data_IF_369349281262
#
_entry.id   IF_369349281262
#
_cell.length_a   1.000
_cell.length_b   1.000
_cell.length_c   1.000
_cell.angle_alpha   90.00
_cell.angle_beta   90.00
_cell.angle_gamma   90.00
#
_symmetry.space_group_name_H-M   'P 1'
#
loop_
_entity.id
_entity.type
_entity.pdbx_description
1 polymer ?
#
# COMPACT_ATOMS: atom_id res chain seq x y z
N UNK A 1 -14.27 1.92 31.28
CA UNK A 1 -13.90 3.17 30.77
C UNK A 1 -14.70 4.72 30.85
N UNK A 2 -14.48 5.25 31.47
CA UNK A 2 -15.85 6.85 32.03
C UNK A 2 -15.22 7.56 30.81
N UNK A 3 -14.28 8.07 30.62
CA UNK A 3 -13.43 9.25 29.82
C UNK A 3 -12.31 8.48 28.60
N UNK A 4 -12.52 8.80 27.45
CA UNK A 4 -11.17 8.41 26.77
C UNK A 4 -10.49 10.10 25.66
N UNK A 5 -9.69 10.08 26.33
CA UNK A 5 -8.78 11.27 25.87
C UNK A 5 -7.85 10.68 24.63
N UNK A 6 -8.37 11.41 23.43
CA UNK A 6 -7.27 11.97 22.17
C UNK A 6 -6.24 12.91 22.61
N UNK A 7 -4.98 12.58 22.88
CA UNK A 7 -3.81 13.45 22.88
C UNK A 7 -3.12 13.69 21.39
N UNK A 8 -2.67 14.73 21.13
CA UNK A 8 -1.99 14.88 19.62
C UNK A 8 -0.37 15.02 20.08
N UNK A 9 0.45 14.12 20.13
CA UNK A 9 2.02 13.90 19.67
C UNK A 9 2.49 13.66 18.80
N UNK A 10 3.48 14.59 18.64
CA UNK A 10 3.87 14.74 16.93
C UNK A 10 5.49 14.17 16.90
N UNK A 11 6.08 14.27 17.78
CA UNK A 11 7.29 14.25 18.32
C UNK A 11 7.49 11.88 18.68
N UNK A 12 8.25 11.26 17.93
CA UNK A 12 7.94 10.04 18.26
C UNK A 12 8.59 9.20 19.96
N UNK A 13 9.60 10.49 20.19
CA UNK A 13 10.40 10.58 21.37
C UNK A 13 9.35 10.54 22.12
N UNK A 14 8.66 11.95 22.75
CA UNK A 14 7.75 12.09 23.44
C UNK A 14 6.92 11.69 23.74
N UNK A 15 6.06 10.47 23.11
CA UNK A 15 5.41 9.73 22.69
C UNK A 15 5.74 8.31 23.43
N UNK A 16 6.85 7.55 23.07
CA UNK A 16 7.41 6.47 23.81
C UNK A 16 7.74 7.24 25.55
N UNK A 17 8.22 8.28 25.71
CA UNK A 17 8.60 8.62 27.19
C UNK A 17 6.81 8.45 28.07
N UNK A 18 5.88 8.79 27.26
CA UNK A 18 4.46 9.22 27.62
C UNK A 18 3.86 7.80 27.89
N UNK A 19 4.56 6.96 27.21
CA UNK A 19 3.93 5.59 27.12
C UNK A 19 4.37 4.95 28.17
N UNK A 20 5.74 5.43 28.00
CA UNK A 20 6.79 4.62 29.52
C UNK A 20 6.14 5.18 30.88
N UNK A 21 6.11 5.96 30.97
CA UNK A 21 5.42 7.00 32.38
C UNK A 21 4.34 6.61 32.66
N UNK A 22 3.18 5.80 31.62
CA UNK A 22 1.65 5.59 31.52
C UNK A 22 0.97 7.28 31.82
N UNK A 23 1.57 8.37 30.94
CA UNK A 23 0.98 9.35 30.73
C UNK A 23 0.08 9.23 29.36
N UNK A 24 0.53 7.93 28.51
CA UNK A 24 -0.66 7.70 27.66
C UNK A 24 -0.53 6.08 27.15
N UNK A 25 -1.88 5.99 27.42
CA UNK A 25 -2.39 4.39 27.42
C UNK A 25 -2.40 3.61 26.19
N UNK A 26 -1.68 4.00 25.47
CA UNK A 26 -1.98 3.33 24.30
C UNK A 26 -1.49 4.16 22.89
N UNK A 27 -0.64 4.12 22.02
CA UNK A 27 0.10 4.97 20.83
C UNK A 27 0.56 4.05 19.52
N UNK A 28 -0.17 4.10 18.85
CA UNK A 28 0.93 3.24 17.23
C UNK A 28 1.99 3.67 17.21
N UNK A 29 3.22 2.87 16.87
CA UNK A 29 4.77 2.95 16.70
C UNK A 29 4.80 2.28 15.79
N UNK A 30 5.87 2.74 14.99
CA UNK A 30 6.89 2.04 14.12
C UNK A 30 7.58 0.67 14.39
N UNK A 31 7.30 -0.29 13.80
CA UNK A 31 8.67 -1.41 13.89
C UNK A 31 9.64 -1.36 15.00
N UNK A 32 10.63 -0.06 13.98
CA UNK A 32 11.72 0.14 14.66
C UNK A 32 11.83 1.02 15.71
N UNK A 33 10.71 1.32 16.32
CA UNK A 33 10.45 1.96 17.82
C UNK A 33 10.80 0.92 18.77
N UNK A 34 9.92 -0.32 18.51
CA UNK A 34 9.68 -1.39 19.57
C UNK A 34 10.71 -1.36 20.63
N UNK A 35 11.96 -1.56 20.04
CA UNK A 35 13.20 -1.60 21.05
C UNK A 35 13.30 -0.65 21.95
N UNK A 36 12.91 0.74 21.87
CA UNK A 36 12.44 1.46 22.68
C UNK A 36 12.04 1.21 24.04
N UNK A 37 10.65 0.32 23.91
CA UNK A 37 9.69 0.09 24.59
C UNK A 37 9.85 -0.97 25.17
N UNK A 38 11.19 -1.58 25.08
CA UNK A 38 10.96 -2.61 25.73
C UNK A 38 11.98 -2.91 27.49
N UNK A 39 12.06 -3.58 28.27
CA UNK A 39 11.66 -4.18 29.69
C UNK A 39 10.88 -2.69 30.56
N UNK A 40 9.50 -2.64 29.42
CA UNK A 40 8.25 -1.84 30.31
C UNK A 40 7.30 -2.59 30.25
N UNK A 41 6.23 -2.15 31.05
CA UNK A 41 4.99 -2.87 30.90
C UNK A 41 4.00 -2.95 29.82
N UNK A 42 4.70 -3.20 28.93
CA UNK A 42 3.68 -2.70 28.04
C UNK A 42 2.91 -4.47 26.81
N UNK A 43 1.68 -4.35 26.31
CA UNK A 43 1.96 -5.24 25.40
C UNK A 43 2.06 -4.62 23.88
N UNK A 44 1.98 -5.67 23.18
CA UNK A 44 2.24 -4.94 21.58
C UNK A 44 1.57 -6.10 20.64
N UNK A 45 -0.13 -5.19 19.80
CA UNK A 45 -0.64 -5.79 19.34
C UNK A 45 -0.86 -5.09 17.86
N UNK A 46 -0.45 -6.02 17.14
CA UNK A 46 -0.56 -5.60 15.48
C UNK A 46 -1.42 -6.52 14.82
N UNK A 47 -1.97 -5.86 13.77
CA UNK A 47 -3.27 -5.83 13.38
C UNK A 47 -3.27 -5.16 11.72
N UNK A 48 -3.82 -5.62 10.89
CA UNK A 48 -3.62 -5.37 9.70
C UNK A 48 -5.23 -4.48 9.33
N UNK A 49 -4.99 -3.62 8.74
CA UNK A 49 -5.77 -2.62 8.33
C UNK A 49 -6.59 -2.39 7.13
N UNK A 50 -6.14 -3.77 6.60
CA UNK A 50 -6.63 -4.17 4.85
C UNK A 50 -6.19 -2.45 4.01
N UNK A 51 -5.10 -2.22 4.32
CA UNK A 51 -4.38 -1.37 3.93
C UNK A 51 -3.39 -2.26 2.61
N UNK A 52 -3.45 -1.86 1.36
CA UNK A 52 -2.63 -1.98 0.19
C UNK A 52 -1.98 -0.71 -0.09
N UNK A 53 -0.65 -0.53 0.20
CA UNK A 53 0.67 -0.15 -0.03
C UNK A 53 1.14 0.20 -1.81
N UNK A 54 1.26 0.36 -2.29
CA UNK A 54 1.79 0.08 -3.77
C UNK A 54 2.54 1.29 -4.41
N UNK A 55 2.93 0.97 -5.90
CA UNK A 55 4.13 2.07 -6.53
C UNK A 55 2.79 1.78 -7.65
N UNK A 56 2.70 3.33 -7.74
CA UNK A 56 1.38 2.98 -9.38
C UNK A 56 2.46 4.31 -10.21
N UNK A 57 1.87 3.69 -11.58
CA UNK A 57 2.52 4.33 -12.90
C UNK A 57 1.52 5.08 -13.82
N UNK A 58 2.20 6.19 -13.89
CA UNK A 58 1.18 6.79 -14.48
C UNK A 58 1.27 6.98 -16.40
N UNK A 59 -0.03 6.00 -16.75
CA UNK A 59 0.49 5.71 -18.28
C UNK A 59 0.33 6.96 -19.06
N UNK A 60 -0.93 7.99 -18.67
CA UNK A 60 -0.64 9.09 -19.34
C UNK A 60 0.74 9.39 -19.53
N UNK A 61 1.71 9.48 -19.28
CA UNK A 61 3.52 9.60 -19.63
C UNK A 61 4.02 8.93 -20.66
N UNK A 62 3.93 9.66 -22.05
CA UNK A 62 4.65 8.63 -23.55
C UNK A 62 5.40 7.51 -23.24
N UNK A 63 6.47 7.86 -22.03
CA UNK A 63 7.62 6.89 -21.87
C UNK A 63 6.85 5.56 -20.80
N UNK A 64 5.74 5.59 -20.34
CA UNK A 64 5.22 4.66 -19.75
C UNK A 64 3.81 3.93 -20.42
N UNK A 65 3.59 4.55 -21.71
CA UNK A 65 2.62 4.35 -22.25
C UNK A 65 2.66 2.55 -22.94
N UNK A 66 4.12 2.49 -22.93
CA UNK A 66 3.94 0.76 -23.69
C UNK A 66 3.71 -0.04 -22.44
N UNK A 67 2.79 -1.41 -22.53
CA UNK A 67 2.68 -1.76 -21.19
C UNK A 67 4.24 -2.80 -21.15
N UNK A 68 4.92 -3.45 -21.95
CA UNK A 68 5.98 -4.54 -21.84
C UNK A 68 7.16 -2.77 -20.91
N UNK A 69 7.63 -1.55 -21.49
CA UNK A 69 8.01 -0.72 -20.04
C UNK A 69 7.51 -1.26 -18.60
N UNK A 70 5.77 -0.92 -18.39
CA UNK A 70 5.88 -0.92 -17.04
C UNK A 70 5.58 -2.48 -16.85
N UNK A 71 5.87 -3.57 -17.15
CA UNK A 71 6.10 -4.74 -16.85
C UNK A 71 7.54 -4.93 -16.44
N UNK A 72 8.18 -4.48 -17.29
CA UNK A 72 9.81 -4.37 -16.99
C UNK A 72 10.16 -3.56 -15.34
N UNK A 73 9.74 -2.30 -15.70
CA UNK A 73 9.42 -1.89 -14.32
C UNK A 73 9.31 -3.12 -13.04
N UNK A 74 8.03 -3.53 -13.16
CA UNK A 74 7.59 -4.54 -12.14
C UNK A 74 8.43 -5.41 -12.44
N UNK A 75 9.17 -6.02 -12.93
CA UNK A 75 10.41 -7.46 -12.93
C UNK A 75 11.70 -6.95 -12.50
N UNK A 76 12.00 -5.48 -12.26
CA UNK A 76 13.03 -5.18 -11.66
C UNK A 76 13.02 -4.98 -10.35
N UNK A 77 11.67 -5.32 -10.07
CA UNK A 77 11.54 -4.84 -8.46
C UNK A 77 11.39 -6.18 -7.13
N UNK A 78 12.08 -6.08 -6.21
CA UNK A 78 11.92 -6.83 -5.34
C UNK A 78 11.12 -6.25 -3.50
N UNK A 79 10.01 -6.63 -3.82
CA UNK A 79 9.12 -6.10 -2.76
C UNK A 79 9.50 -6.55 -1.26
N UNK A 80 9.66 -7.82 -1.59
CA UNK A 80 10.22 -8.68 0.04
C UNK A 80 11.14 -7.87 0.58
N UNK A 81 12.85 -7.37 -0.03
CA UNK A 81 13.57 -6.64 0.16
C UNK A 81 12.73 -5.34 0.89
N UNK A 82 11.63 -4.98 -0.18
CA UNK A 82 11.38 -3.53 0.42
C UNK A 82 10.76 -4.20 1.57
N UNK A 83 10.02 -4.82 2.12
CA UNK A 83 8.85 -5.25 2.96
C UNK A 83 10.13 -4.89 4.30
N UNK A 84 11.02 -6.13 4.20
CA UNK A 84 11.49 -6.43 5.25
C UNK A 84 12.97 -5.61 6.03
N UNK A 85 13.01 -4.40 4.86
CA UNK A 85 13.91 -2.98 5.10
C UNK A 85 12.87 -1.98 5.98
N UNK A 86 11.57 -2.29 5.78
CA UNK A 86 10.66 -0.92 6.18
C UNK A 86 9.95 -1.68 7.67
N UNK A 87 9.67 -2.79 7.43
CA UNK A 87 8.78 -3.32 8.31
C UNK A 87 9.92 -4.27 9.76
N UNK A 88 10.64 -4.40 8.92
CA UNK A 88 11.72 -5.83 10.07
C UNK A 88 11.64 -7.05 10.47
N UNK A 89 10.23 -6.98 10.38
CA UNK A 89 9.74 -8.51 11.32
C UNK A 89 8.44 -9.01 10.02
N UNK A 90 8.46 -10.02 9.50
CA UNK A 90 7.03 -10.32 8.51
C UNK A 90 5.48 -10.46 9.74
N UNK A 91 6.01 -10.55 10.97
CA UNK A 91 4.33 -10.78 11.66
C UNK A 91 4.06 -9.10 11.70
N UNK A 92 4.73 -8.20 11.22
CA UNK A 92 4.43 -6.60 10.72
C UNK A 92 3.46 -6.41 9.75
N UNK A 93 3.78 -7.33 8.71
CA UNK A 93 3.12 -6.99 7.27
C UNK A 93 2.91 -8.42 6.56
N UNK A 94 1.95 -7.93 5.36
CA UNK A 94 1.70 -9.66 4.27
C UNK A 94 2.09 -8.58 3.42
N UNK A 95 2.57 -9.58 2.37
CA UNK A 95 2.66 -9.29 0.57
C UNK A 95 1.44 -9.85 -0.22
N UNK A 96 0.75 -8.41 -0.73
CA UNK A 96 -0.22 -8.96 -1.58
C UNK A 96 0.55 -9.19 -2.69
N UNK A 97 -0.47 -10.34 -3.44
CA UNK A 97 -0.19 -10.39 -5.07
C UNK A 97 -1.16 -9.52 -5.88
N UNK A 98 -2.34 -8.96 -5.68
CA UNK A 98 -3.68 -8.28 -6.49
C UNK A 98 -3.51 -6.72 -5.82
N UNK A 99 -4.68 -6.23 -6.42
CA UNK A 99 -4.73 -5.01 -5.81
C UNK A 99 -5.92 -5.01 -4.55
N UNK A 100 -6.38 -5.85 -4.45
CA UNK A 100 -7.02 -6.73 -3.00
C UNK A 100 -6.48 -6.56 -2.22
N UNK A 101 -6.77 -6.65 -0.36
CA UNK A 101 -5.84 -6.78 0.31
C UNK A 101 -6.42 -8.44 0.50
N UNK A 102 -4.71 -8.67 1.25
CA UNK A 102 -5.14 -10.25 1.32
C UNK A 102 -6.19 -11.63 1.74
N UNK A 103 -6.42 -10.48 2.72
CA UNK A 103 -7.89 -10.96 3.74
C UNK A 103 -9.16 -11.00 3.16
N UNK A 104 -9.33 -9.94 2.12
CA UNK A 104 -10.34 -10.00 1.07
C UNK A 104 -11.43 -11.16 0.75
N UNK A 105 -11.96 -11.59 0.90
CA UNK A 105 -13.01 -13.05 0.05
C UNK A 105 -12.96 -13.14 -1.01
N UNK A 106 -12.40 -12.16 -1.95
CA UNK A 106 -12.25 -11.92 -3.63
C UNK A 106 -11.16 -12.24 -3.51
N UNK A 107 -9.84 -12.32 -2.94
CA UNK A 107 -8.82 -12.62 -2.73
C UNK A 107 -7.90 -13.56 -3.97
N UNK A 108 -6.98 -13.04 -4.68
CA UNK A 108 -6.61 -14.23 -5.41
C UNK A 108 -5.19 -14.18 -6.02
N UNK A 109 -4.24 -15.40 -5.26
CA UNK A 109 -2.96 -15.18 -6.13
C UNK A 109 -2.45 -15.56 -7.34
N UNK A 110 -3.82 -16.32 -8.42
CA UNK A 110 -3.40 -16.34 -9.88
C UNK A 110 -3.55 -15.48 -10.45
N UNK A 111 -2.29 -14.03 -10.67
CA UNK A 111 -2.00 -13.27 -11.18
C UNK A 111 -1.03 -13.06 -11.38
N UNK A 112 -0.50 -12.32 -12.22
CA UNK A 112 0.90 -11.80 -12.91
C UNK A 112 1.37 -11.29 -11.78
N UNK A 113 2.44 -12.42 -10.70
CA UNK A 113 3.18 -12.23 -9.70
C UNK A 113 4.25 -11.36 -9.88
N UNK A 114 4.98 -10.91 -10.97
CA UNK A 114 6.10 -9.79 -11.63
C UNK A 114 7.61 -10.56 -10.37
N UNK A 115 7.40 -11.70 -10.05
CA UNK A 115 9.13 -12.18 -9.01
C UNK A 115 10.01 -11.65 -9.74
N UNK A 116 10.91 -11.16 -9.09
CA UNK A 116 12.08 -10.15 -8.94
C UNK A 116 12.80 -11.19 -10.78
N UNK A 117 13.28 -10.38 -11.68
CA UNK A 117 14.26 -10.91 -12.60
C UNK A 117 14.40 -9.83 -13.61
N UNK A 118 15.90 -9.31 -12.86
CA UNK A 118 16.34 -7.97 -13.32
C UNK A 118 16.54 -8.22 -14.84
N UNK A 119 17.12 -9.55 -15.52
CA UNK A 119 17.46 -9.84 -16.86
C UNK A 119 16.15 -9.79 -18.04
N UNK A 120 14.80 -10.50 -17.18
CA UNK A 120 13.81 -9.85 -17.86
C UNK A 120 13.69 -8.81 -18.26
N UNK A 121 13.33 -7.77 -17.03
CA UNK A 121 13.57 -6.14 -17.54
C UNK A 121 14.28 -5.82 -18.24
N UNK A 122 15.28 -5.98 -18.24
CA UNK A 122 16.27 -5.86 -19.52
C UNK A 122 15.73 -5.94 -21.03
N UNK A 123 15.47 -7.50 -21.03
CA UNK A 123 15.31 -7.98 -22.08
C UNK A 123 13.49 -7.13 -22.65
N UNK A 124 12.43 -7.11 -21.75
CA UNK A 124 11.35 -6.13 -22.71
C UNK A 124 11.81 -4.97 -22.14
N UNK A 125 12.76 -4.04 -21.87
CA UNK A 125 13.30 -2.83 -21.94
C UNK A 125 13.33 -2.47 -23.78
N UNK A 126 14.45 -3.65 -23.82
CA UNK A 126 15.67 -3.45 -25.35
C UNK A 126 14.42 -3.95 -26.70
N UNK A 127 13.24 -4.96 -25.95
CA UNK A 127 12.30 -5.04 -26.86
C UNK A 127 11.48 -4.11 -27.07
N UNK A 128 11.31 -3.21 -26.08
CA UNK A 128 10.50 -2.20 -26.10
C UNK A 128 10.83 -0.58 -27.04
N UNK A 129 12.47 -1.05 -27.52
CA UNK A 129 13.56 -0.11 -28.06
C UNK A 129 13.88 1.08 -27.08
N UNK A 130 13.65 0.85 -26.02
CA UNK A 130 13.69 1.92 -24.53
C UNK A 130 15.16 1.65 -24.04
N UNK A 131 15.63 2.83 -24.39
CA UNK A 131 16.65 3.42 -23.68
C UNK A 131 17.00 4.59 -23.03
N UNK A 132 17.84 4.34 -21.62
CA UNK A 132 18.44 5.64 -20.86
C UNK A 132 16.74 6.19 -20.00
N UNK A 133 15.97 4.82 -19.95
CA UNK A 133 14.53 5.99 -19.40
C UNK A 133 14.68 6.04 -17.95
N UNK A 134 14.13 7.67 -17.48
CA UNK A 134 14.45 8.15 -16.11
C UNK A 134 13.04 8.41 -15.74
N UNK A 135 12.77 8.12 -14.53
CA UNK A 135 11.68 8.39 -13.70
C UNK A 135 11.27 8.95 -12.65
N UNK A 136 10.24 10.08 -12.85
CA UNK A 136 10.19 11.33 -11.46
C UNK A 136 9.29 9.95 -10.82
N UNK A 137 9.83 9.79 -9.19
CA UNK A 137 8.98 8.89 -8.25
C UNK A 137 8.66 9.98 -7.26
N UNK A 138 7.60 10.26 -6.98
CA UNK A 138 6.75 11.22 -5.65
C UNK A 138 6.68 10.52 -4.22
N UNK A 139 6.76 10.55 -3.29
CA UNK A 139 6.16 9.83 -2.24
C UNK A 139 6.06 10.69 -1.06
N UNK A 140 5.51 10.84 -0.38
CA UNK A 140 4.69 11.38 1.27
C UNK A 140 6.15 11.19 2.19
N UNK A 141 6.25 12.99 2.54
CA UNK A 141 7.52 12.86 3.03
C UNK A 141 7.46 12.23 4.41
N UNK A 142 6.25 12.66 5.50
CA UNK A 142 6.32 11.98 6.42
C UNK A 142 6.11 9.86 6.77
N UNK A 143 6.16 9.64 5.63
CA UNK A 143 6.24 8.43 5.85
C UNK A 143 7.36 7.29 5.59
N UNK A 144 7.93 7.24 6.62
CA UNK A 144 9.23 6.71 6.79
C UNK A 144 9.23 5.24 5.82
N UNK A 145 8.06 4.17 5.71
CA UNK A 145 7.76 3.10 5.25
C UNK A 145 8.53 3.43 3.77
N UNK A 146 6.99 4.73 2.99
CA UNK A 146 7.69 5.20 1.52
C UNK A 146 8.99 5.42 1.56
N UNK A 147 9.67 6.35 2.35
CA UNK A 147 11.18 6.68 2.38
C UNK A 147 12.08 5.77 1.80
N UNK A 148 12.15 4.33 2.53
CA UNK A 148 13.25 3.44 2.62
C UNK A 148 12.90 2.50 1.09
N UNK A 149 11.36 2.57 0.78
CA UNK A 149 10.84 2.14 -0.39
C UNK A 149 11.32 2.93 -1.34
N UNK A 150 10.95 4.05 -1.44
CA UNK A 150 11.57 4.93 -2.77
C UNK A 150 13.05 4.93 -3.04
N UNK A 151 13.77 4.85 -1.92
CA UNK A 151 15.53 4.54 -2.01
C UNK A 151 15.88 3.23 -2.81
N UNK A 152 15.27 1.96 -2.62
CA UNK A 152 15.24 0.81 -2.48
C UNK A 152 14.91 0.68 -4.01
N UNK A 153 13.44 1.03 -4.32
CA UNK A 153 12.92 1.21 -6.00
C UNK A 153 13.95 1.75 -6.76
N UNK A 154 15.03 3.11 -6.20
CA UNK A 154 15.80 3.41 -7.64
C UNK A 154 16.86 3.00 -7.80
N UNK A 155 17.35 2.22 -6.16
CA UNK A 155 18.52 0.90 -6.20
C UNK A 155 18.26 -0.18 -7.03
N UNK A 156 17.15 -0.76 -6.93
CA UNK A 156 16.85 -2.21 -8.07
C UNK A 156 16.53 -1.63 -9.19
N UNK A 157 15.97 -0.51 -9.70
CA UNK A 157 15.62 0.23 -10.97
C UNK A 157 16.54 0.01 -11.70
N UNK A 158 18.09 0.75 -10.96
CA UNK A 158 19.39 1.08 -11.70
C UNK A 158 19.66 -0.38 -11.79
N UNK A 159 19.56 -0.96 -11.40
CA UNK A 159 20.37 -2.29 -12.12
C UNK A 159 20.09 -3.07 -13.41
N UNK A 160 18.28 -2.49 -13.71
CA UNK A 160 17.62 -2.66 -14.75
C UNK A 160 18.14 -1.21 -15.67
N UNK A 161 19.17 -0.69 -15.67
CA UNK A 161 19.43 0.37 -16.55
C UNK A 161 17.96 2.19 -16.59
N UNK A 162 17.33 1.91 -15.15
CA UNK A 162 16.44 2.80 -15.22
C UNK A 162 16.56 4.01 -14.05
N UNK A 163 16.80 4.71 -14.46
CA UNK A 163 17.28 6.01 -13.50
C UNK A 163 16.01 6.44 -12.92
N UNK A 164 15.99 6.92 -11.79
CA UNK A 164 14.85 7.05 -10.99
C UNK A 164 15.27 8.48 -9.73
N UNK A 165 14.33 9.15 -9.94
CA UNK A 165 14.28 11.06 -8.90
C UNK A 165 13.48 10.66 -7.99
N UNK A 166 14.34 10.51 -7.11
CA UNK A 166 13.02 10.52 -5.73
C UNK A 166 12.70 11.83 -5.41
N UNK A 167 11.38 12.17 -4.92
CA UNK A 167 11.05 13.18 -4.38
C UNK A 167 9.74 13.11 -3.12
N UNK A 168 10.41 13.32 -2.08
CA UNK A 168 9.63 13.63 -0.58
C UNK A 168 8.78 14.77 -0.95
N UNK A 169 7.38 14.40 -0.50
CA UNK A 169 6.57 15.31 -1.19
C UNK A 169 5.26 16.00 0.32
N UNK A 170 4.55 16.90 0.40
CA UNK A 170 3.46 16.94 1.31
C UNK A 170 2.75 16.15 0.82
N UNK A 171 1.94 15.73 1.61
CA UNK A 171 0.31 14.98 1.73
C UNK A 171 -0.19 15.39 0.61
N UNK A 172 -0.87 16.49 1.01
CA UNK A 172 -1.61 17.51 0.25
C UNK A 172 -1.17 17.79 -1.15
N UNK A 173 0.25 18.44 -1.67
CA UNK A 173 0.32 18.60 -2.50
C UNK A 173 0.57 17.37 -3.49
N UNK A 174 0.71 15.69 -3.25
CA UNK A 174 1.27 14.93 -3.77
C UNK A 174 -0.56 14.63 -4.13
N UNK A 175 -1.31 14.34 -3.25
CA UNK A 175 -2.90 14.04 -3.53
C UNK A 175 -3.31 14.80 -4.82
N UNK A 176 -3.17 16.31 -4.62
CA UNK A 176 -3.43 17.24 -5.56
C UNK A 176 -2.78 16.97 -6.95
N UNK A 177 -1.03 16.71 -6.88
CA UNK A 177 -0.42 16.09 -8.25
C UNK A 177 -1.37 14.83 -8.64
N UNK A 178 -0.79 13.83 -8.07
CA UNK A 178 -1.66 12.72 -8.51
C UNK A 178 -3.37 12.85 -9.08
N UNK A 179 -3.90 13.50 -8.53
CA UNK A 179 -5.40 13.71 -8.98
C UNK A 179 -6.16 14.30 -10.35
N UNK A 180 -4.50 15.47 -10.71
CA UNK A 180 -4.76 16.06 -11.80
C UNK A 180 -4.32 15.53 -13.41
N UNK A 181 -5.68 15.56 -13.77
CA UNK A 181 -5.64 15.27 -15.08
C UNK A 181 -4.66 15.57 -16.18
N UNK A 182 -4.11 14.21 -16.91
CA UNK A 182 -2.64 14.82 -17.81
C UNK A 182 -1.69 15.38 -17.05
N UNK A 183 -1.08 14.81 -15.96
CA UNK A 183 -0.22 15.29 -15.21
C UNK A 183 0.93 14.31 -15.64
N UNK A 184 2.05 14.93 -15.50
CA UNK A 184 3.48 14.72 -16.37
C UNK A 184 4.62 14.89 -15.26
N UNK A 185 4.01 15.89 -13.86
CA UNK A 185 4.98 15.77 -13.00
C UNK A 185 5.72 14.92 -12.06
N UNK A 186 5.04 13.14 -12.40
CA UNK A 186 5.51 12.43 -11.28
C UNK A 186 4.79 11.34 -12.72
N UNK A 187 6.10 10.17 -12.68
CA UNK A 187 6.06 9.96 -13.23
C UNK A 187 5.44 8.01 -12.89
N UNK A 188 5.78 8.13 -11.40
CA UNK A 188 5.48 6.98 -10.45
C UNK A 188 5.15 7.66 -8.88
N UNK A 189 4.43 7.11 -8.39
CA UNK A 189 3.77 7.46 -6.88
C UNK A 189 3.73 6.19 -6.34
N UNK A 190 4.39 6.65 -4.57
CA UNK A 190 4.06 5.53 -3.77
C UNK A 190 2.64 5.88 -2.95
N UNK A 191 1.79 5.48 -3.09
CA UNK A 191 1.22 5.47 -2.30
C UNK A 191 0.17 4.16 -1.06
N UNK A 192 -0.94 4.50 -0.80
CA UNK A 192 -1.99 3.58 -0.26
C UNK A 192 -3.31 3.26 -0.23
N UNK A 193 -4.01 2.60 -0.33
CA UNK A 193 -5.46 2.80 0.21
C UNK A 193 -6.19 1.77 1.16
N UNK A 194 -7.36 2.12 1.83
CA UNK A 194 -7.82 1.28 2.65
C UNK A 194 -9.15 1.31 2.27
N UNK A 195 -9.47 0.66 1.56
CA UNK A 195 -11.01 0.54 0.93
C UNK A 195 -11.86 -0.18 1.56
N UNK A 196 -13.05 -1.25 1.30
CA UNK A 196 -14.26 -2.08 2.22
C UNK A 196 -13.85 -2.96 1.57
N UNK A 197 -14.80 -4.06 1.99
CA UNK A 197 -14.59 -5.29 1.34
C UNK A 197 -15.09 -6.04 -0.12
N UNK A 198 -15.71 -5.17 -0.68
CA UNK A 198 -16.52 -5.52 -1.63
C UNK A 198 -15.79 -5.30 -2.61
N UNK A 199 -15.10 -5.49 -3.66
CA UNK A 199 -14.36 -5.24 -4.89
C UNK A 199 -15.13 -3.94 -5.57
N UNK A 200 -16.56 -3.74 -5.52
CA UNK A 200 -17.32 -2.81 -6.62
C UNK A 200 -16.47 -1.00 -5.65
N UNK A 201 -15.95 -1.50 -4.56
CA UNK A 201 -15.71 0.12 -4.10
C UNK A 201 -14.23 0.47 -4.13
N UNK A 202 -13.88 0.23 -5.13
CA UNK A 202 -12.09 -0.12 -5.83
C UNK A 202 -12.47 0.46 -7.42
N UNK A 203 -13.82 0.95 -7.41
CA UNK A 203 -14.48 1.46 -8.78
C UNK A 203 -13.25 2.84 -9.32
N UNK A 204 -13.50 3.60 -8.03
CA UNK A 204 -12.77 5.29 -7.96
C UNK A 204 -11.54 5.28 -8.63
N UNK A 205 -10.87 4.01 -8.30
CA UNK A 205 -9.54 3.82 -8.53
C UNK A 205 -9.22 3.15 -9.62
N UNK A 206 -10.30 2.32 -10.52
CA UNK A 206 -9.80 1.49 -11.57
C UNK A 206 -10.83 1.67 -12.59
N UNK A 207 -11.64 2.57 -12.45
CA UNK A 207 -12.61 2.57 -13.77
C UNK A 207 -12.00 3.80 -14.60
N UNK A 208 -12.75 3.70 -16.30
CA UNK A 208 -11.67 4.45 -16.97
C UNK A 208 -12.37 6.22 -16.24
N UNK A 209 -13.01 6.43 -15.62
CA UNK A 209 -13.94 7.60 -15.26
C UNK A 209 -13.88 7.47 -13.97
N UNK A 210 -13.08 6.64 -13.12
CA UNK A 210 -13.08 6.90 -11.46
C UNK A 210 -12.15 8.17 -11.53
N UNK A 211 -12.60 8.90 -10.58
CA UNK A 211 -11.91 10.09 -9.98
C UNK A 211 -10.53 9.84 -9.04
N UNK A 212 -10.45 8.63 -8.83
CA UNK A 212 -9.12 8.55 -8.22
C UNK A 212 -8.22 7.39 -9.31
N UNK A 213 -8.61 7.42 -10.41
CA UNK A 213 -7.60 6.54 -11.42
C UNK A 213 -6.73 7.37 -11.79
N UNK A 214 -5.65 7.19 -10.28
CA UNK A 214 -4.20 8.40 -10.76
C UNK A 214 -3.16 7.87 -12.06
N UNK A 215 -3.09 6.37 -12.15
CA UNK A 215 -2.76 6.02 -13.38
C UNK A 215 -3.20 6.36 -14.88
N UNK A 216 -4.16 7.01 -14.98
CA UNK A 216 -5.11 7.10 -15.58
C UNK A 216 -4.89 6.27 -17.12
N UNK A 217 -5.00 4.90 -16.56
CA UNK A 217 -4.96 3.91 -17.15
C UNK A 217 -6.69 3.47 -17.86
N UNK A 218 -7.25 3.44 -19.01
CA UNK A 218 -8.38 3.49 -19.68
C UNK A 218 -8.19 1.67 -20.26
N UNK A 219 -9.25 0.87 -19.77
CA UNK A 219 -9.46 -0.25 -20.39
C UNK A 219 -11.03 -0.63 -20.06
N UNK A 220 -12.08 -0.51 -21.23
CA UNK A 220 -13.45 -1.06 -20.96
C UNK A 220 -13.45 -2.27 -20.20
N UNK A 221 -12.72 -3.27 -20.60
CA UNK A 221 -12.74 -4.83 -20.33
C UNK A 221 -12.92 -4.52 -18.81
N UNK A 222 -11.93 -3.67 -17.62
CA UNK A 222 -11.87 -3.09 -17.04
C UNK A 222 -13.32 -2.73 -15.85
N UNK A 223 -13.84 -1.70 -16.83
CA UNK A 223 -15.22 -1.24 -16.34
C UNK A 223 -16.30 -2.62 -16.36
N UNK A 224 -16.72 -2.83 -17.77
CA UNK A 224 -17.46 -3.88 -17.66
C UNK A 224 -17.31 -5.43 -16.49
N UNK A 225 -15.87 -5.52 -16.14
CA UNK A 225 -15.55 -6.53 -15.25
C UNK A 225 -16.14 -5.94 -13.71
N UNK A 226 -15.74 -4.47 -13.45
CA UNK A 226 -16.38 -4.19 -12.12
C UNK A 226 -18.19 -4.22 -12.33
N UNK A 227 -18.78 -3.85 -13.38
CA UNK A 227 -20.21 -3.74 -13.41
C UNK A 227 -20.89 -5.22 -13.18
N UNK A 228 -19.98 -5.80 -14.44
CA UNK A 228 -20.22 -7.47 -14.19
C UNK A 228 -20.47 -8.09 -12.77
N UNK A 229 -19.54 -8.08 -11.97
CA UNK A 229 -19.52 -8.51 -10.51
C UNK A 229 -20.09 -7.71 -9.47
N UNK A 230 -20.46 -6.45 -9.69
CA UNK A 230 -21.45 -6.00 -9.02
C UNK A 230 -23.19 -6.32 -9.57
N UNK A 231 -23.25 -6.92 -10.59
CA UNK A 231 -24.87 -7.48 -10.35
C UNK A 231 -24.92 -8.56 -10.76
N UNK A 232 -23.74 -9.67 -10.21
CA UNK A 232 -23.59 -11.18 -10.28
C UNK A 232 -24.32 -11.78 -8.80
N UNK A 233 -25.32 -12.14 -8.88
CA UNK A 233 -26.23 -12.75 -7.82
C UNK A 233 -25.65 -14.02 -7.71
N UNK A 234 -25.04 -14.30 -8.46
CA UNK A 234 -23.88 -16.38 -8.11
C UNK A 234 -22.62 -15.64 -7.56
N UNK A 235 -22.69 -16.40 -6.00
CA UNK A 235 -21.43 -15.88 -5.15
C UNK A 235 -20.18 -16.33 -6.41
N UNK A 236 -20.28 -18.27 -6.72
CA UNK A 236 -19.56 -18.44 -7.27
C UNK A 236 -19.12 -17.82 -8.83
N UNK A 237 -20.14 -17.23 -9.47
CA UNK A 237 -19.78 -16.76 -10.62
C UNK A 237 -19.19 -15.27 -10.68
N UNK A 238 -19.64 -14.54 -9.22
CA UNK A 238 -19.10 -13.64 -9.11
C UNK A 238 -17.35 -13.42 -8.51
N UNK A 239 -17.21 -14.95 -7.88
CA UNK A 239 -16.16 -14.71 -7.26
C UNK A 239 -14.95 -14.73 -9.09
N UNK A 240 -15.42 -15.73 -9.92
CA UNK A 240 -15.04 -16.46 -11.00
C UNK A 240 -14.63 -14.79 -11.60
N UNK A 241 -15.57 -13.43 -11.83
CA UNK A 241 -16.06 -12.16 -12.74
C UNK A 241 -14.51 -11.66 -11.71
N UNK A 242 -14.34 -11.19 -10.26
CA UNK A 242 -13.13 -11.17 -9.71
C UNK A 242 -12.11 -11.28 -10.11
N UNK A 243 -11.64 -12.78 -9.64
CA UNK A 243 -10.19 -13.27 -10.41
C UNK A 243 -9.88 -12.50 -11.65
N UNK A 244 -11.01 -13.08 -13.01
CA UNK A 244 -10.36 -12.12 -13.70
C UNK A 244 -9.97 -11.20 -13.67
N UNK A 245 -11.08 -9.77 -13.00
CA UNK A 245 -10.37 -8.59 -12.94
C UNK A 245 -9.03 -8.21 -12.51
N UNK A 246 -8.67 -9.22 -11.18
CA UNK A 246 -7.62 -9.25 -10.57
C UNK A 246 -6.25 -9.30 -11.34
N UNK A 247 -6.67 -10.24 -12.27
CA UNK A 247 -5.33 -10.70 -13.21
C UNK A 247 -5.44 -9.66 -14.72
N UNK A 248 -6.82 -9.03 -14.74
CA UNK A 248 -6.58 -7.93 -16.25
C UNK A 248 -5.98 -6.56 -15.81
N UNK A 249 -6.09 -6.11 -14.19
CA UNK A 249 -5.06 -5.71 -13.75
C UNK A 249 -3.95 -5.61 -13.88
N UNK A 250 -3.39 -6.68 -12.91
CA UNK A 250 -1.96 -7.12 -12.97
C UNK A 250 -1.54 -6.87 -14.52
N UNK A 251 -2.24 -7.70 -15.02
CA UNK A 251 -1.50 -7.67 -16.59
C UNK A 251 -1.24 -6.45 -17.13
N UNK A 252 -1.89 -5.47 -16.63
CA UNK A 252 -2.10 -4.01 -17.40
C UNK A 252 -0.58 -3.34 -16.68
N UNK A 253 -0.08 -3.93 -15.85
CA UNK A 253 0.83 -3.27 -14.69
C UNK A 253 0.96 -1.81 -14.59
N UNK A 254 -0.20 -1.08 -14.21
CA UNK A 254 -0.50 -0.26 -13.47
C UNK A 254 -0.30 0.68 -12.16
N UNK A 255 0.25 -0.56 -11.22
CA UNK A 255 -0.09 -0.86 -9.91
C UNK A 255 0.70 -2.14 -9.67
N UNK A 256 2.02 -1.93 -8.97
CA UNK A 256 2.48 -2.93 -8.08
C UNK A 256 2.37 -3.07 -6.66
N UNK A 257 2.17 -3.92 -6.15
CA UNK A 257 1.47 -4.37 -4.65
C UNK A 257 2.78 -4.61 -4.33
N UNK A 258 3.01 -3.61 -3.22
CA UNK A 258 4.23 -3.78 -2.49
C UNK A 258 3.97 -4.72 -1.24
N UNK A 259 2.80 -3.88 -0.41
CA UNK A 259 2.74 -4.06 1.16
C UNK A 259 1.12 -4.17 1.41
N UNK A 260 0.74 -4.97 2.38
CA UNK A 260 -0.35 -4.56 3.43
C UNK A 260 0.36 -4.80 4.81
N UNK A 261 0.44 -3.35 5.64
CA UNK A 261 1.12 -3.24 6.58
C UNK A 261 0.07 -3.06 7.78
N UNK A 262 0.60 -3.70 8.81
CA UNK A 262 0.13 -3.39 9.92
C UNK A 262 0.16 -2.26 10.33
N UNK A 263 -0.79 -2.15 11.60
CA UNK A 263 -0.93 -1.10 12.75
C UNK A 263 -0.16 -1.94 13.43
N UNK A 264 0.72 -1.23 14.46
CA UNK A 264 1.25 -1.99 15.86
C UNK A 264 0.68 -0.58 16.83
N UNK A 265 -0.10 -1.50 17.73
CA UNK A 265 -0.70 -0.76 18.82
C UNK A 265 0.26 -1.11 19.78
N UNK A 266 0.69 -0.43 21.02
CA UNK A 266 1.63 -0.56 21.75
C UNK A 266 0.72 0.13 22.95
N UNK A 267 0.28 -0.95 24.03
CA UNK A 267 -0.38 -0.36 25.31
C UNK A 267 -0.27 -0.66 26.37
N UNK A 268 -0.43 0.12 27.67
CA UNK A 268 0.29 -0.40 28.64
C UNK A 268 -0.96 -1.74 29.37
N UNK A 269 -0.35 -2.84 29.92
CA UNK A 269 -0.88 -3.90 30.14
C UNK A 269 -1.73 -3.45 31.42
N UNK A 270 -1.92 -2.28 31.47
CA UNK A 270 -3.21 -2.64 32.83
C UNK A 270 -4.30 -2.23 32.24
N UNK A 271 -4.55 -1.69 30.93
CA UNK A 271 -5.36 -1.88 29.43
C UNK A 271 -5.64 -2.99 28.94
N UNK A 272 -7.27 -3.73 29.86
CA UNK A 272 -7.79 -4.52 29.54
C UNK A 272 -9.30 -4.61 28.37
N UNK A 273 -9.20 -5.74 27.78
CA UNK A 273 -10.60 -5.76 26.91
C UNK A 273 -10.20 -5.54 25.25
N UNK A 274 -8.78 -5.77 24.93
CA UNK A 274 -8.07 -5.42 24.12
C UNK A 274 -8.96 -6.25 22.30
N UNK A 275 -9.22 -7.73 23.02
CA UNK A 275 -9.74 -8.90 22.32
C UNK A 275 -11.24 -8.80 22.15
N UNK A 276 -11.56 -7.97 22.94
CA UNK A 276 -13.46 -7.93 23.17
C UNK A 276 -13.60 -6.72 22.53
N UNK A 277 -13.06 -5.77 22.15
CA UNK A 277 -12.91 -4.38 22.00
C UNK A 277 -12.87 -4.58 20.25
N UNK A 278 -12.39 -5.46 19.52
CA UNK A 278 -12.24 -5.91 18.00
C UNK A 278 -11.50 -4.59 17.49
N UNK A 279 -10.30 -5.19 16.98
CA UNK A 279 -9.86 -3.89 16.21
C UNK A 279 -10.39 -3.84 14.73
N UNK A 280 -10.38 -2.57 14.42
CA UNK A 280 -11.68 -1.90 13.04
C UNK A 280 -10.43 -0.84 12.34
N UNK A 281 -10.32 -1.26 10.82
CA UNK A 281 -9.32 -0.01 10.20
C UNK A 281 -9.54 1.07 10.58
N UNK A 282 -8.82 2.21 10.42
CA UNK A 282 -8.96 3.46 10.51
C UNK A 282 -9.43 3.73 12.17
N UNK A 283 -10.42 3.42 12.89
CA UNK A 283 -11.06 3.31 13.98
C UNK A 283 -10.38 2.83 15.11
N UNK A 284 -8.92 2.62 15.06
CA UNK A 284 -8.16 1.24 15.75
C UNK A 284 -9.38 0.32 16.90
N UNK A 285 -10.57 0.77 17.16
CA UNK A 285 -11.51 -0.31 17.85
C UNK A 285 -12.79 -0.20 17.18
N UNK A 286 -13.78 -1.13 17.05
CA UNK A 286 -15.28 -1.41 16.84
C UNK A 286 -15.90 -0.76 18.35
N UNK A 287 -15.64 -1.12 19.35
CA UNK A 287 -16.25 -1.42 20.61
C UNK A 287 -15.42 -0.60 21.77
N UNK A 288 -15.33 0.91 22.13
CA UNK A 288 -14.65 1.08 22.56
C UNK A 288 -15.00 0.97 24.47
N UNK A 289 -16.08 0.45 24.43
CA UNK A 289 -17.15 0.16 26.00
C UNK A 289 -16.35 -0.75 26.32
N UNK A 290 -15.60 -2.11 26.03
CA UNK A 290 -15.11 -3.47 25.82
C UNK A 290 -13.33 -2.99 26.74
N UNK A 291 -13.29 -1.38 26.18
CA UNK A 291 -11.80 -1.66 26.98
C UNK A 291 -12.24 -0.71 28.62
N UNK A 292 -11.29 -1.80 29.47
CA UNK A 292 -10.99 -1.05 31.12
C UNK A 292 -9.70 -0.95 31.48
N UNK A 293 -9.46 0.54 32.00
CA UNK A 293 -8.28 0.74 32.98
C UNK A 293 -8.57 1.08 34.65
#
# INVERSE_FOLDING_TARGET
MKHVVLRILTDPNTTDIALKKGEVDASFVLPTELKNLKGHDLAVHAFSEDRVGYLGLNTHVKKLANKSVRQAIFYALDKNEMNKAAYLDKKYYNTPTSFLPPKNSFATTDVAAYKTNVGKAKALLNKAGVKNLTLNLGYTSGDAAQKIQGSLIASQLSKAGIKVNVEAVDATALSTAIHKKDQTKYDAFLNGYIMGTDPYQYTPLYTSTGFANYWQYKDPTIDKLFTKGDLESSASARQATYKKLQQKIADAAVMYPIVDNKKILVMNKDVKGFSEAKTLPVYTFADWSKLSK
#
